data_IF_379964365802
#
_entry.id   IF_379964365802
#
_cell.length_a   1.000
_cell.length_b   1.000
_cell.length_c   1.000
_cell.angle_alpha   90.00
_cell.angle_beta   90.00
_cell.angle_gamma   90.00
#
_symmetry.space_group_name_H-M   'P 1'
#
loop_
_entity.id
_entity.type
_entity.pdbx_description
1 polymer ?
#
# COMPACT_ATOMS: atom_id res chain seq x y z
N UNK A 1 -11.60 -13.92 7.02
CA UNK A 1 -11.71 -13.10 7.69
C UNK A 1 -11.48 -12.28 6.53
N UNK A 2 -12.19 -10.90 7.59
CA UNK A 2 -12.63 -9.39 7.07
C UNK A 2 -11.90 -8.79 6.24
N UNK A 3 -10.66 -8.76 6.53
CA UNK A 3 -9.59 -7.72 5.30
C UNK A 3 -9.51 -8.98 4.07
N UNK A 4 -9.47 -9.99 4.21
CA UNK A 4 -9.26 -11.02 2.76
C UNK A 4 -10.69 -10.92 1.77
N UNK A 5 -11.52 -10.62 2.37
CA UNK A 5 -13.17 -10.76 2.20
C UNK A 5 -13.36 -8.79 1.40
N UNK A 6 -12.87 -7.99 2.02
CA UNK A 6 -13.02 -6.91 1.58
C UNK A 6 -11.90 -6.37 0.35
N UNK A 7 -10.60 -7.53 0.12
CA UNK A 7 -9.13 -7.15 -0.40
C UNK A 7 -10.22 -7.98 -1.76
N UNK A 8 -10.70 -9.42 -1.65
CA UNK A 8 -11.51 -10.04 -2.83
C UNK A 8 -12.26 -8.76 -3.20
N UNK A 9 -13.18 -8.35 -2.56
CA UNK A 9 -14.53 -7.64 -3.31
C UNK A 9 -14.08 -6.50 -4.07
N UNK A 10 -12.91 -5.73 -3.56
CA UNK A 10 -12.69 -4.97 -4.18
C UNK A 10 -11.79 -4.94 -5.30
N UNK A 11 -10.95 -5.93 -5.29
CA UNK A 11 -10.12 -6.21 -6.66
C UNK A 11 -11.36 -6.89 -7.40
N UNK A 12 -12.37 -7.75 -7.48
CA UNK A 12 -13.40 -8.00 -8.52
C UNK A 12 -13.78 -7.04 -8.53
N UNK A 13 -14.43 -5.47 -8.07
CA UNK A 13 -14.98 -4.73 -8.55
C UNK A 13 -14.56 -3.75 -8.98
N UNK A 14 -12.83 -3.39 -9.29
CA UNK A 14 -12.28 -3.08 -9.59
C UNK A 14 -11.74 -3.31 -10.83
N UNK A 15 -11.56 -4.64 -11.11
CA UNK A 15 -11.77 -4.96 -12.76
C UNK A 15 -13.02 -4.90 -13.10
N UNK A 16 -13.94 -5.26 -12.76
CA UNK A 16 -15.38 -4.54 -13.39
C UNK A 16 -15.17 -3.26 -14.04
N UNK A 17 -14.91 -2.34 -13.24
CA UNK A 17 -14.77 -0.93 -13.36
C UNK A 17 -14.10 -0.89 -14.61
N UNK A 18 -12.69 -1.23 -14.60
CA UNK A 18 -11.50 -0.69 -15.86
C UNK A 18 -12.13 -1.70 -16.60
N UNK A 19 -13.24 -3.09 -17.39
CA UNK A 19 -13.82 -3.60 -18.05
C UNK A 19 -14.88 -2.28 -18.43
N UNK A 20 -15.79 -1.87 -17.71
CA UNK A 20 -16.55 -0.87 -17.84
C UNK A 20 -15.92 0.40 -18.85
N UNK A 21 -14.79 0.98 -18.29
CA UNK A 21 -13.74 1.97 -18.78
C UNK A 21 -13.11 1.60 -20.00
N UNK A 22 -13.01 0.35 -20.70
CA UNK A 22 -12.28 -0.01 -21.92
C UNK A 22 -13.71 0.18 -22.90
N UNK A 23 -14.44 -0.65 -22.16
CA UNK A 23 -15.85 -0.55 -23.31
C UNK A 23 -16.35 0.93 -23.90
N UNK A 24 -16.69 2.11 -22.62
CA UNK A 24 -16.43 3.65 -22.43
C UNK A 24 -15.36 4.13 -23.89
N UNK A 25 -14.43 3.63 -23.49
CA UNK A 25 -12.84 3.98 -24.35
C UNK A 25 -12.91 3.83 -25.74
N UNK A 26 -13.66 2.27 -26.03
CA UNK A 26 -13.77 2.16 -27.57
C UNK A 26 -14.87 2.49 -27.98
N UNK A 27 -16.13 2.50 -27.42
CA UNK A 27 -17.09 2.95 -28.00
C UNK A 27 -17.65 4.81 -28.31
N UNK A 28 -16.87 5.09 -27.40
CA UNK A 28 -17.09 6.77 -27.10
C UNK A 28 -15.99 7.35 -28.35
N UNK A 29 -15.74 6.63 -29.74
CA UNK A 29 -14.92 7.47 -30.31
C UNK A 29 -15.74 8.68 -31.46
N UNK A 30 -15.15 9.61 -31.65
CA UNK A 30 -15.99 10.68 -32.38
C UNK A 30 -16.24 9.95 -33.69
N UNK A 31 -15.66 8.39 -34.13
CA UNK A 31 -15.82 7.96 -35.86
C UNK A 31 -17.28 7.13 -34.97
N UNK A 32 -17.60 6.30 -33.88
CA UNK A 32 -18.16 5.34 -33.49
C UNK A 32 -19.68 6.01 -32.59
N UNK A 33 -19.96 7.03 -32.51
CA UNK A 33 -20.86 7.03 -32.19
C UNK A 33 -21.39 8.63 -32.56
N UNK A 34 -22.31 9.07 -33.54
CA UNK A 34 -22.78 10.20 -33.60
C UNK A 34 -23.81 10.84 -32.97
N UNK A 35 -24.25 10.24 -31.75
CA UNK A 35 -25.44 11.04 -30.61
C UNK A 35 -24.16 11.67 -29.76
N UNK A 36 -22.90 11.39 -29.86
CA UNK A 36 -22.33 12.14 -28.86
C UNK A 36 -21.94 13.61 -29.17
N UNK A 37 -21.85 14.75 -29.26
CA UNK A 37 -21.14 15.74 -29.35
C UNK A 37 -19.20 15.76 -29.00
N UNK A 38 -18.30 15.76 -30.37
CA UNK A 38 -17.46 15.47 -30.20
C UNK A 38 -16.18 15.97 -29.02
N UNK A 39 -16.77 17.13 -28.58
CA UNK A 39 -16.25 17.54 -27.23
C UNK A 39 -16.85 17.21 -25.98
N UNK A 40 -17.90 16.43 -26.24
CA UNK A 40 -18.37 15.52 -24.55
C UNK A 40 -17.68 13.94 -25.13
N UNK A 41 -17.59 13.94 -25.82
CA UNK A 41 -16.95 12.85 -26.44
C UNK A 41 -15.44 12.29 -25.63
N UNK A 42 -14.19 13.63 -26.11
CA UNK A 42 -13.08 13.55 -25.65
C UNK A 42 -12.97 14.00 -24.04
N UNK A 43 -13.71 14.81 -23.59
CA UNK A 43 -14.28 15.47 -22.29
C UNK A 43 -13.90 14.08 -21.58
N UNK A 44 -15.09 12.84 -21.91
CA UNK A 44 -15.35 11.36 -21.22
C UNK A 44 -14.08 10.77 -21.39
N UNK A 45 -13.06 10.43 -22.39
CA UNK A 45 -12.34 9.75 -22.93
C UNK A 45 -11.25 10.57 -21.91
N UNK A 46 -10.83 12.02 -21.48
CA UNK A 46 -9.69 12.38 -20.21
C UNK A 46 -10.16 11.66 -19.07
N UNK A 47 -11.40 12.05 -18.55
CA UNK A 47 -12.26 11.84 -17.55
C UNK A 47 -11.95 9.95 -16.96
N UNK A 48 -12.14 9.21 -18.36
CA UNK A 48 -11.65 7.74 -18.17
C UNK A 48 -10.08 7.81 -17.78
N UNK A 49 -9.15 8.38 -18.47
CA UNK A 49 -7.79 8.43 -18.63
C UNK A 49 -7.75 8.53 -17.43
N UNK A 50 -7.97 10.02 -16.98
CA UNK A 50 -7.73 10.32 -15.45
C UNK A 50 -8.22 9.02 -14.08
N UNK A 51 -9.37 8.56 -14.15
CA UNK A 51 -9.71 7.52 -13.42
C UNK A 51 -8.98 6.08 -13.45
N UNK A 52 -8.82 5.49 -14.43
CA UNK A 52 -7.31 4.31 -14.55
C UNK A 52 -6.39 4.77 -13.92
N UNK A 53 -5.58 6.05 -13.96
CA UNK A 53 -4.76 6.64 -13.78
C UNK A 53 -5.24 6.45 -12.14
N UNK A 54 -6.25 7.01 -11.30
CA UNK A 54 -6.43 6.99 -9.68
C UNK A 54 -6.14 5.79 -9.12
N UNK A 55 -7.49 4.52 -9.73
CA UNK A 55 -7.56 3.72 -9.32
C UNK A 55 -5.98 2.82 -9.50
N UNK A 56 -5.36 2.89 -10.57
CA UNK A 56 -3.87 2.08 -10.37
C UNK A 56 -2.94 3.16 -9.10
N UNK A 57 -3.05 3.70 -8.57
CA UNK A 57 -2.12 4.49 -7.69
C UNK A 57 -3.17 4.10 -6.28
N UNK A 58 -4.28 3.87 -6.23
CA UNK A 58 -4.98 3.49 -5.08
C UNK A 58 -4.93 1.68 -5.10
N UNK A 59 -4.86 1.20 -6.09
CA UNK A 59 -4.13 -0.37 -5.90
C UNK A 59 -2.82 -0.43 -5.56
N UNK A 60 -1.84 0.21 -6.30
CA UNK A 60 -0.73 0.22 -5.56
C UNK A 60 -0.31 0.46 -4.08
N UNK A 61 -0.88 1.30 -3.69
CA UNK A 61 -0.64 1.88 -2.17
C UNK A 61 -1.61 0.65 -1.61
N UNK A 62 -2.44 0.13 -1.72
CA UNK A 62 -2.96 -1.20 -1.21
C UNK A 62 -2.22 -2.52 -0.95
N UNK A 63 -1.88 -2.82 -1.77
CA UNK A 63 -0.58 -3.78 -2.45
C UNK A 63 0.68 -3.69 -1.55
N UNK A 64 1.22 -2.44 -1.53
CA UNK A 64 1.83 -1.63 -0.59
C UNK A 64 1.94 -2.18 0.63
N UNK A 65 0.60 -1.41 1.10
CA UNK A 65 0.26 -2.26 2.30
C UNK A 65 0.41 -3.15 3.34
N UNK A 66 -0.87 -4.00 2.29
CA UNK A 66 -0.53 -5.33 2.59
C UNK A 66 0.20 -6.57 2.57
N UNK A 67 1.68 -5.83 1.49
CA UNK A 67 3.06 -6.25 2.11
C UNK A 67 3.72 -5.90 3.36
N UNK A 68 3.43 -4.70 3.60
CA UNK A 68 4.22 -4.03 4.55
C UNK A 68 3.12 -4.86 5.88
N UNK A 69 2.04 -4.97 5.93
CA UNK A 69 1.21 -5.75 6.87
C UNK A 69 1.86 -7.22 6.81
N UNK A 70 2.58 -8.20 5.86
CA UNK A 70 2.74 -9.57 6.12
C UNK A 70 4.43 -9.22 6.83
N UNK A 71 5.50 -8.15 6.40
CA UNK A 71 6.63 -8.31 6.85
C UNK A 71 6.41 -7.94 8.68
N UNK A 72 5.77 -6.95 8.55
CA UNK A 72 5.62 -6.08 10.43
C UNK A 72 5.13 -7.56 11.02
N UNK A 73 3.97 -7.91 10.79
CA UNK A 73 3.34 -8.83 11.23
C UNK A 73 4.75 -10.47 11.89
N UNK A 74 5.70 -10.45 10.93
CA UNK A 74 6.53 -11.34 11.45
C UNK A 74 7.53 -10.57 12.56
N UNK A 75 7.60 -9.57 12.22
CA UNK A 75 8.35 -8.96 13.38
C UNK A 75 7.76 -8.73 15.07
N UNK A 76 6.06 -8.47 14.87
CA UNK A 76 5.46 -9.04 16.07
C UNK A 76 5.56 -10.26 16.40
N UNK A 77 5.52 -11.40 15.82
CA UNK A 77 5.32 -12.48 16.56
C UNK A 77 6.77 -13.03 16.31
N UNK A 78 8.37 -12.05 16.18
CA UNK A 78 9.50 -12.49 16.88
C UNK A 78 9.55 -11.56 18.18
N UNK A 79 11.35 -10.60 17.71
CA UNK A 79 11.65 -10.09 18.18
C UNK A 79 10.97 -8.83 18.98
N UNK A 80 9.45 -8.32 18.80
CA UNK A 80 8.52 -7.29 19.46
C UNK A 80 7.29 -8.16 20.14
N UNK A 81 7.70 -9.43 20.12
CA UNK A 81 6.29 -9.91 20.76
C UNK A 81 6.36 -10.12 22.46
N UNK A 82 7.55 -9.89 23.10
CA UNK A 82 7.71 -8.95 24.17
C UNK A 82 8.88 -8.36 24.68
N UNK A 83 9.14 -8.21 25.85
CA UNK A 83 10.39 -7.18 26.49
C UNK A 83 11.66 -8.25 26.23
N UNK A 84 11.31 -9.36 26.85
CA UNK A 84 12.71 -10.16 27.03
C UNK A 84 13.25 -10.95 25.15
N UNK A 85 12.00 -10.52 24.19
CA UNK A 85 12.98 -11.10 22.81
C UNK A 85 13.39 -9.61 22.76
N UNK A 86 12.51 -8.55 22.69
CA UNK A 86 13.66 -7.39 22.47
C UNK A 86 15.11 -7.02 22.79
N UNK A 87 15.22 -7.59 24.33
CA UNK A 87 16.19 -7.33 24.66
C UNK A 87 17.25 -7.84 24.35
N UNK A 88 16.62 -8.58 23.58
CA UNK A 88 17.55 -10.43 23.51
C UNK A 88 17.97 -9.65 22.08
N UNK A 89 17.43 -9.62 21.37
CA UNK A 89 17.65 -9.19 19.79
C UNK A 89 18.63 -7.64 19.81
N UNK A 90 18.38 -6.60 20.67
CA UNK A 90 19.00 -5.74 21.16
C UNK A 90 20.56 -5.99 21.67
N UNK A 91 20.80 -6.73 22.09
CA UNK A 91 21.97 -7.40 22.36
C UNK A 91 22.83 -8.23 21.52
N UNK A 92 22.17 -8.61 20.35
CA UNK A 92 22.92 -9.17 19.49
C UNK A 92 23.14 -8.61 18.17
N UNK A 93 21.92 -6.97 18.49
CA UNK A 93 22.07 -6.10 17.47
C UNK A 93 21.74 -4.70 17.53
N UNK A 94 23.37 -4.50 18.12
CA UNK A 94 23.04 -3.04 18.82
C UNK A 94 22.48 -1.93 17.69
N UNK A 95 22.30 -0.81 18.27
CA UNK A 95 22.33 0.38 17.73
C UNK A 95 23.78 0.90 17.56
N UNK A 96 23.95 1.46 16.20
CA UNK A 96 24.91 2.16 15.92
C UNK A 96 25.51 2.94 17.19
N UNK A 97 27.06 3.33 17.04
CA UNK A 97 27.68 3.66 18.30
C UNK A 97 27.15 4.85 18.36
N UNK A 98 27.17 5.81 17.73
CA UNK A 98 27.02 7.57 18.10
C UNK A 98 25.49 7.10 18.74
N UNK A 99 24.74 6.58 17.84
CA UNK A 99 22.98 6.88 18.74
C UNK A 99 23.00 6.21 20.05
N UNK A 100 23.89 4.75 20.45
CA UNK A 100 23.99 4.35 21.52
C UNK A 100 24.45 5.07 22.75
N UNK A 101 26.06 5.66 22.39
CA UNK A 101 26.50 6.86 23.16
C UNK A 101 25.79 8.10 23.55
N UNK A 102 24.60 8.51 22.46
CA UNK A 102 24.38 9.64 22.17
C UNK A 102 22.88 9.53 23.27
N UNK A 103 22.27 8.69 23.13
CA UNK A 103 20.91 8.60 23.73
C UNK A 103 20.75 7.55 25.16
N UNK A 104 21.66 6.66 25.05
CA UNK A 104 21.97 5.43 25.82
C UNK A 104 23.44 5.14 26.60
N UNK A 105 23.92 6.68 26.73
CA UNK A 105 25.36 6.75 27.72
C UNK A 105 25.61 6.51 28.83
N UNK A 106 24.81 5.86 29.74
CA UNK A 106 24.66 5.18 30.77
C UNK A 106 25.61 3.72 31.20
N UNK A 107 26.13 4.60 32.27
CA UNK A 107 27.35 3.42 32.46
C UNK A 107 26.93 1.90 33.10
N UNK A 108 25.66 1.84 33.72
CA UNK A 108 24.98 0.26 33.65
C UNK A 108 24.37 -0.74 32.22
N UNK A 109 25.30 -1.46 31.67
CA UNK A 109 24.64 -2.20 30.83
C UNK A 109 23.87 -2.82 30.44
N UNK A 110 23.27 -3.41 31.40
CA UNK A 110 21.47 -3.60 31.26
C UNK A 110 21.26 -2.71 31.44
N UNK A 111 21.22 -1.31 31.87
CA UNK A 111 19.72 0.10 31.56
C UNK A 111 20.26 0.39 29.97
N UNK A 112 21.42 0.11 29.23
CA UNK A 112 21.73 0.32 27.56
C UNK A 112 20.95 -0.37 26.84
N UNK A 113 20.39 -1.31 27.45
CA UNK A 113 19.55 -2.04 26.78
C UNK A 113 17.96 -1.98 26.77
N UNK A 114 17.49 -0.87 27.84
CA UNK A 114 16.16 -1.25 28.40
C UNK A 114 15.86 0.51 27.68
#
# INVERSE_FOLDING_TARGET
SGLKQLDSTYKETNQQVLKNLDEIFSTTSPSANNEIGQEDALNIKKAVIALRGDLALLKANFEANELFFISEDVIFKTYMSSPELLLTYMKINPLDQNTAEQQCGISDKVLVLY
#
